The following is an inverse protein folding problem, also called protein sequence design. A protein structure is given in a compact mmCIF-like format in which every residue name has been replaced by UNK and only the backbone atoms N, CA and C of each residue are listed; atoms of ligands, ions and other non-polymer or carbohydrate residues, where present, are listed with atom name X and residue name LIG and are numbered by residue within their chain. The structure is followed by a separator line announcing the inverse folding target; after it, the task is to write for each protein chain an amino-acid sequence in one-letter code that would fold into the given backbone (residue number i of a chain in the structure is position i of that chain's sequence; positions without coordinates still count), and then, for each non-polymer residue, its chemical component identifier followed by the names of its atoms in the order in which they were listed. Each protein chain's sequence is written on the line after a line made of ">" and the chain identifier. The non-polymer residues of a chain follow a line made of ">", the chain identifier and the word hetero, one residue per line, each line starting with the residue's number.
data_IF_991960426310
#
_entry.id   IF_991960426310
#
_cell.length_a   1.000
_cell.length_b   1.000
_cell.length_c   1.000
_cell.angle_alpha   90.00
_cell.angle_beta   90.00
_cell.angle_gamma   90.00
#
_symmetry.space_group_name_H-M   'P 1'
#
loop_
_entity.id
_entity.type
_entity.pdbx_description
1 polymer ?
#
# COMPACT_ATOMS: atom_id res chain seq x y z
N UNK A 1 -0.72 -17.11 11.04
CA UNK A 1 -1.18 -15.92 9.79
C UNK A 1 -2.89 -15.38 9.57
N UNK A 2 -3.76 -16.67 10.23
CA UNK A 2 -5.07 -15.32 10.85
C UNK A 2 -5.08 -13.86 11.26
N UNK A 3 -4.23 -14.05 12.48
CA UNK A 3 -4.02 -13.18 13.59
C UNK A 3 -4.03 -11.97 12.46
N UNK A 4 -2.14 -11.70 12.35
CA UNK A 4 -1.52 -11.00 11.31
C UNK A 4 -2.37 -10.22 10.50
N UNK A 5 -3.29 -11.29 9.74
CA UNK A 5 -3.85 -10.61 8.55
C UNK A 5 -5.24 -9.23 9.01
N UNK A 6 -5.63 -10.00 10.21
CA UNK A 6 -7.00 -9.46 10.73
C UNK A 6 -6.17 -7.66 11.63
N UNK A 7 -4.88 -8.14 11.91
CA UNK A 7 -4.03 -6.81 12.55
C UNK A 7 -4.23 -6.36 11.53
N UNK A 8 -3.36 -6.13 10.02
CA UNK A 8 -3.27 -5.18 8.77
C UNK A 8 -4.62 -4.79 8.47
N UNK A 9 -5.74 -5.57 8.32
CA UNK A 9 -6.63 -5.28 7.72
C UNK A 9 -7.69 -3.61 8.74
N UNK A 10 -7.43 -4.23 10.01
CA UNK A 10 -7.64 -3.35 11.24
C UNK A 10 -7.20 -2.16 11.20
N UNK A 11 -5.75 -2.02 11.06
CA UNK A 11 -4.80 -1.08 11.40
C UNK A 11 -4.60 -0.19 10.31
N UNK A 12 -5.07 -0.62 9.03
CA UNK A 12 -5.78 0.17 7.52
C UNK A 12 -6.64 0.36 7.80
N UNK A 13 -7.67 0.18 7.80
CA UNK A 13 -9.27 0.75 8.33
C UNK A 13 -9.46 1.45 9.06
N UNK A 14 -9.02 1.70 10.65
CA UNK A 14 -8.57 2.67 11.29
C UNK A 14 -7.70 3.40 11.08
N UNK A 15 -6.63 3.44 10.14
CA UNK A 15 -5.44 4.75 9.42
C UNK A 15 -7.17 4.95 8.44
N UNK A 16 -7.84 4.60 7.18
CA UNK A 16 -8.38 5.01 6.83
C UNK A 16 -9.67 6.14 7.67
N UNK A 17 -10.29 5.35 8.67
CA UNK A 17 -11.38 6.56 9.12
C UNK A 17 -10.61 7.32 9.82
N UNK A 18 -9.48 7.27 10.28
CA UNK A 18 -8.56 8.55 11.22
C UNK A 18 -8.47 9.61 9.78
N UNK A 19 -8.37 8.92 8.73
CA UNK A 19 -7.86 10.39 7.32
C UNK A 19 -9.27 10.51 7.31
N UNK A 20 -10.40 10.20 7.08
CA UNK A 20 -11.57 10.80 6.59
C UNK A 20 -12.48 11.72 7.96
N UNK A 21 -12.17 11.12 9.22
CA UNK A 21 -12.40 11.91 10.27
C UNK A 21 -11.35 13.55 10.26
N UNK A 22 -10.17 13.37 9.78
CA UNK A 22 -9.34 14.37 10.07
C UNK A 22 -9.79 15.21 8.94
N UNK A 23 -10.43 15.07 7.74
CA UNK A 23 -10.55 15.80 6.67
C UNK A 23 -12.01 16.49 6.38
N UNK A 24 -12.79 15.80 7.53
CA UNK A 24 -14.04 16.21 7.41
C UNK A 24 -13.86 17.61 8.78
N UNK A 25 -12.99 17.20 10.07
CA UNK A 25 -12.89 18.38 10.54
C UNK A 25 -11.96 19.28 9.71
N UNK A 26 -11.49 19.39 9.04
CA UNK A 26 -10.11 20.19 8.38
C UNK A 26 -11.51 21.02 7.43
N UNK A 27 -12.45 20.12 6.93
CA UNK A 27 -13.20 21.17 5.79
C UNK A 27 -14.30 21.74 7.11
N UNK A 28 -14.81 21.41 8.01
CA UNK A 28 -15.84 22.29 8.64
C UNK A 28 -14.91 23.30 9.29
N UNK A 29 -13.64 22.86 9.79
CA UNK A 29 -12.63 24.48 10.68
C UNK A 29 -12.66 25.25 9.26
N UNK A 30 -12.06 24.74 8.53
CA UNK A 30 -12.24 25.86 6.79
C UNK A 30 -13.45 26.92 6.98
N UNK A 31 -14.66 25.88 7.24
CA UNK A 31 -16.00 26.95 7.05
C UNK A 31 -16.73 27.91 8.28
N UNK A 32 -16.05 27.37 9.64
CA UNK A 32 -16.11 28.11 10.76
C UNK A 32 -14.92 29.35 11.24
N UNK A 33 -14.05 29.14 10.07
CA UNK A 33 -12.95 30.03 10.52
C UNK A 33 -11.59 29.70 11.33
N UNK A 34 -11.85 28.48 11.73
CA UNK A 34 -10.70 27.46 12.78
C UNK A 34 -10.10 26.77 11.52
N UNK A 35 -9.37 27.26 10.49
CA UNK A 35 -8.60 25.87 9.84
C UNK A 35 -7.45 25.26 10.66
N UNK A 36 -7.95 23.81 10.46
CA UNK A 36 -7.18 22.66 11.39
C UNK A 36 -5.50 22.80 10.50
N UNK A 37 -4.89 23.06 11.38
CA UNK A 37 -3.54 22.91 10.78
C UNK A 37 -2.51 21.96 10.93
N UNK A 38 -1.77 21.32 10.28
CA UNK A 38 -0.96 20.30 9.50
C UNK A 38 -2.20 18.65 9.43
N UNK A 39 -3.66 19.22 8.96
CA UNK A 39 -4.47 18.57 8.69
C UNK A 39 -3.65 17.31 7.70
N UNK A 40 -2.96 18.03 6.51
CA UNK A 40 -2.72 17.51 5.43
C UNK A 40 -1.28 16.32 5.26
N UNK A 41 -1.18 16.67 6.48
CA UNK A 41 0.60 16.30 6.97
C UNK A 41 0.16 15.10 7.72
N UNK A 42 -1.03 14.68 8.39
CA UNK A 42 -1.50 13.87 9.22
C UNK A 42 -2.55 12.30 8.25
N UNK A 43 -3.35 13.38 7.46
CA UNK A 43 -3.76 12.42 6.45
C UNK A 43 -2.82 11.72 5.68
N UNK A 44 -1.92 12.43 5.12
CA UNK A 44 -0.58 12.23 4.22
C UNK A 44 -0.19 10.59 4.90
N UNK A 45 0.32 10.27 6.40
CA UNK A 45 0.66 9.49 6.76
C UNK A 45 -0.58 8.17 6.76
N UNK A 46 -1.68 8.70 7.90
CA UNK A 46 -2.81 7.97 7.58
C UNK A 46 -3.22 7.19 5.84
N UNK A 47 -3.00 7.97 5.02
CA UNK A 47 -3.71 7.34 3.43
C UNK A 47 -2.03 6.38 3.93
N UNK A 48 -0.55 6.72 3.68
CA UNK A 48 0.10 5.89 3.40
C UNK A 48 -0.10 4.32 4.42
N UNK A 49 -0.47 4.73 5.25
CA UNK A 49 -0.66 3.19 6.30
C UNK A 49 -1.86 2.22 5.32
N UNK A 50 -3.00 3.23 5.66
CA UNK A 50 -3.87 2.50 5.35
C UNK A 50 -3.90 1.95 3.69
N UNK A 51 -3.09 2.85 2.62
CA UNK A 51 -2.87 2.42 0.88
C UNK A 51 -2.39 1.03 1.36
N UNK A 52 -0.79 1.06 1.76
CA UNK A 52 0.37 0.35 1.29
C UNK A 52 -0.41 -1.45 2.45
N UNK A 53 -0.95 -0.91 3.15
CA UNK A 53 -1.48 -2.28 3.79
C UNK A 53 -2.55 -2.92 2.93
N UNK A 54 -3.48 -2.18 2.77
CA UNK A 54 -4.90 -2.56 1.69
C UNK A 54 -3.85 -3.60 0.80
N UNK A 55 -3.27 -2.92 -0.25
CA UNK A 55 -2.44 -2.95 -1.28
C UNK A 55 -1.50 -4.91 -0.49
N UNK A 56 -1.15 -4.72 0.27
CA UNK A 56 -0.54 -6.03 0.94
C UNK A 56 -1.08 -6.91 1.19
N UNK A 57 -2.27 -6.91 1.58
CA UNK A 57 -3.51 -7.89 1.89
C UNK A 57 -4.18 -7.95 0.99
N UNK A 58 -4.59 -7.31 -0.32
CA UNK A 58 -5.44 -8.08 -1.84
C UNK A 58 -4.35 -8.56 -1.99
N UNK A 59 -3.09 -8.69 -1.91
CA UNK A 59 -2.20 -8.79 -2.59
C UNK A 59 -1.99 -10.45 -2.47
N UNK A 60 -1.65 -10.62 -0.88
CA UNK A 60 -1.70 -12.00 -0.35
C UNK A 60 -3.19 -12.62 -0.38
N UNK A 61 -3.98 -12.09 -0.13
CA UNK A 61 -5.38 -13.01 -0.71
C UNK A 61 -5.93 -12.91 -2.62
N UNK A 62 -5.08 -12.71 -3.05
CA UNK A 62 -5.08 -12.81 -4.50
C UNK A 62 -6.13 -12.15 -4.85
N UNK A 63 -7.24 -11.09 -4.00
CA UNK A 63 -8.29 -10.08 -4.64
C UNK A 63 -8.24 -9.31 -5.38
N UNK A 64 -7.15 -9.26 -6.30
CA UNK A 64 -6.53 -8.02 -7.18
C UNK A 64 -8.27 -8.44 -8.33
N UNK A 65 -8.80 -7.24 -8.75
CA UNK A 65 -9.32 -7.39 -9.72
C UNK A 65 -9.48 -8.34 -11.11
N UNK A 66 -10.06 -9.08 -11.40
CA UNK A 66 -10.11 -10.28 -12.79
C UNK A 66 -11.24 -9.91 -13.66
N UNK A 67 -11.48 -10.09 -14.68
CA UNK A 67 -12.08 -10.04 -15.39
C UNK A 67 -13.00 -11.46 -15.58
N UNK A 68 -13.15 -11.93 -14.73
CA UNK A 68 -13.96 -13.67 -14.80
C UNK A 68 -14.30 -14.09 -15.71
N UNK A 69 -15.49 -13.18 -16.33
CA UNK A 69 -15.97 -13.22 -17.98
C UNK A 69 -15.04 -13.88 -19.00
N UNK A 70 -13.67 -13.31 -19.38
CA UNK A 70 -12.63 -13.73 -19.93
C UNK A 70 -12.03 -14.64 -18.99
N UNK A 71 -11.88 -14.76 -18.22
CA UNK A 71 -10.87 -15.67 -17.61
C UNK A 71 -11.17 -17.44 -17.27
N UNK A 72 -12.94 -17.41 -16.62
CA UNK A 72 -13.56 -18.73 -16.85
C UNK A 72 -13.96 -19.69 -17.82
N UNK A 73 -13.53 -18.62 -18.74
CA UNK A 73 -13.75 -19.23 -20.39
C UNK A 73 -12.33 -20.08 -20.95
N UNK A 74 -11.42 -19.92 -20.24
CA UNK A 74 -9.94 -20.32 -20.66
C UNK A 74 -9.58 -21.49 -19.67
N UNK A 75 -8.49 -22.29 -20.55
CA UNK A 75 -8.11 -23.69 -19.92
C UNK A 75 -7.31 -23.55 -18.96
N UNK A 76 -7.28 -24.40 -18.13
CA UNK A 76 -6.34 -24.51 -16.76
C UNK A 76 -4.98 -23.96 -17.06
N UNK A 77 -4.57 -24.67 -18.11
CA UNK A 77 -3.02 -24.09 -18.19
C UNK A 77 -2.71 -23.21 -18.49
N UNK A 78 -4.30 -21.86 -19.83
CA UNK A 78 -3.42 -21.16 -19.91
C UNK A 78 -4.29 -19.67 -18.77
N UNK A 79 -4.93 -20.20 -17.88
CA UNK A 79 -5.28 -19.89 -16.70
C UNK A 79 -4.54 -19.55 -15.75
N UNK A 80 -3.54 -20.82 -15.75
CA UNK A 80 -2.39 -20.77 -14.63
C UNK A 80 -1.07 -19.84 -15.43
N UNK A 81 -0.77 -19.98 -16.70
CA UNK A 81 -0.16 -19.15 -17.19
C UNK A 81 -0.15 -18.09 -17.17
N UNK A 82 -1.67 -17.12 -17.37
CA UNK A 82 -1.90 -15.93 -16.99
C UNK A 82 -2.02 -15.07 -15.63
N UNK A 83 -2.33 -16.19 -14.76
CA UNK A 83 -1.90 -15.50 -13.29
C UNK A 83 -0.39 -15.53 -12.88
N UNK A 84 0.05 -16.29 -13.44
CA UNK A 84 1.72 -16.51 -13.83
C UNK A 84 2.75 -14.82 -13.77
N UNK A 85 2.31 -14.47 -15.15
CA UNK A 85 2.23 -13.64 -15.93
C UNK A 85 1.67 -12.12 -15.28
N UNK A 86 0.46 -12.23 -14.94
CA UNK A 86 -0.11 -10.86 -13.85
C UNK A 86 1.13 -11.17 -12.53
N UNK A 87 1.25 -11.86 -12.12
CA UNK A 87 2.38 -12.24 -11.02
C UNK A 87 3.78 -11.39 -11.13
N UNK A 88 4.59 -11.68 -12.25
CA UNK A 88 5.54 -11.58 -12.63
C UNK A 88 5.45 -10.31 -12.99
N UNK A 89 4.57 -9.16 -13.80
CA UNK A 89 4.38 -8.12 -14.22
C UNK A 89 3.80 -7.18 -12.90
N UNK A 90 2.85 -7.96 -12.34
CA UNK A 90 3.25 -6.85 -10.40
C UNK A 90 4.54 -6.91 -9.86
N UNK A 91 4.73 -8.35 -9.71
CA UNK A 91 6.79 -7.64 -9.11
C UNK A 91 7.06 -7.05 -9.44
N UNK A 92 7.51 -7.04 -11.11
CA UNK A 92 8.33 -6.02 -11.81
C UNK A 92 7.72 -4.37 -11.72
N UNK A 93 6.20 -4.47 -11.68
CA UNK A 93 5.88 -2.75 -10.90
C UNK A 93 6.40 -2.04 -9.92
N UNK A 94 6.11 -2.99 -8.67
CA UNK A 94 6.09 -2.82 -7.13
C UNK A 94 7.96 -2.90 -7.17
N UNK A 95 8.88 -4.13 -7.68
CA UNK A 95 10.28 -3.65 -7.62
C UNK A 95 10.19 -2.20 -7.89
N UNK A 96 10.06 -1.59 -9.32
CA UNK A 96 10.60 -0.81 -9.59
C UNK A 96 10.03 0.45 -9.26
N UNK A 97 8.75 0.79 -8.29
CA UNK A 97 8.08 1.35 -7.18
C UNK A 97 9.26 1.15 -6.08
N UNK A 98 9.70 0.45 -5.64
CA UNK A 98 10.55 0.33 -4.54
C UNK A 98 11.52 0.24 -4.84
N UNK A 99 12.40 0.01 -5.99
CA UNK A 99 13.98 0.91 -6.45
C UNK A 99 13.77 2.39 -6.31
N UNK A 100 12.93 3.08 -7.08
CA UNK A 100 12.68 4.54 -6.95
C UNK A 100 12.11 4.79 -5.15
N UNK A 101 11.42 4.57 -4.65
CA UNK A 101 11.58 4.91 -3.27
C UNK A 101 12.45 4.44 -2.20
N UNK A 102 13.25 3.86 -2.81
CA UNK A 102 14.81 3.12 -1.72
C UNK A 102 15.93 4.61 -2.38
N UNK A 103 15.35 4.85 -3.90
CA UNK A 103 16.77 5.98 -4.48
C UNK A 103 16.53 7.02 -3.83
N UNK A 104 14.89 7.66 -3.50
CA UNK A 104 14.59 8.98 -2.53
C UNK A 104 14.97 8.82 -1.47
N UNK A 105 14.40 8.06 -0.63
CA UNK A 105 14.87 7.81 0.52
C UNK A 105 16.40 7.73 0.86
N UNK A 106 17.69 7.08 0.02
CA UNK A 106 18.72 7.38 0.13
C UNK A 106 19.54 8.77 0.38
N UNK A 107 18.64 9.41 -1.22
CA UNK A 107 18.91 10.93 -1.07
C UNK A 107 18.77 11.51 -0.25
N UNK A 108 17.89 11.70 0.17
CA UNK A 108 17.00 12.22 1.59
C UNK A 108 17.37 12.43 2.97
N UNK A 109 18.22 11.15 2.81
CA UNK A 109 18.88 10.50 4.38
C UNK A 109 18.81 11.33 5.50
N UNK A 110 19.70 12.23 4.94
CA UNK A 110 20.65 13.52 5.13
C UNK A 110 19.55 14.63 5.63
N UNK A 111 18.83 14.73 4.50
CA UNK A 111 17.96 15.92 4.47
C UNK A 111 16.98 15.54 6.58
N UNK A 112 17.12 16.17 7.39
CA UNK A 112 16.08 16.58 8.33
C UNK A 112 14.64 16.85 7.81
N UNK A 113 14.22 16.65 7.01
CA UNK A 113 12.50 16.23 5.98
C UNK A 113 11.71 16.09 7.76
N UNK A 114 11.43 17.10 8.45
CA UNK A 114 10.18 17.35 9.46
C UNK A 114 9.56 17.61 8.49
N UNK A 115 7.88 17.45 9.00
CA UNK A 115 6.68 18.02 8.64
C UNK A 115 6.71 19.31 9.48
N UNK A 116 6.05 20.17 8.64
CA UNK A 116 6.46 21.82 9.22
C UNK A 116 5.76 22.16 10.03
N UNK A 117 4.29 21.32 10.65
CA UNK A 117 3.74 21.82 11.37
C UNK A 117 3.52 20.85 12.41
N UNK A 118 3.47 19.25 12.22
CA UNK A 118 3.33 18.29 13.34
C UNK A 118 4.70 16.92 13.62
N UNK A 119 5.94 17.87 13.20
CA UNK A 119 7.44 17.62 13.22
C UNK A 119 7.58 16.08 12.85
N UNK A 120 6.36 15.75 12.06
CA UNK A 120 6.27 13.80 11.80
C UNK A 120 7.53 13.78 10.92
N UNK A 121 9.10 13.15 11.49
CA UNK A 121 10.09 12.42 10.49
C UNK A 121 9.51 12.03 9.10
N UNK A 122 9.70 12.44 8.23
CA UNK A 122 9.49 11.70 6.48
C UNK A 122 9.93 10.36 6.19
N UNK A 123 11.17 10.29 7.12
CA UNK A 123 11.98 9.58 7.04
C UNK A 123 11.68 7.65 7.29
N UNK A 124 10.83 7.73 8.42
CA UNK A 124 9.84 7.01 9.47
C UNK A 124 8.90 6.03 8.20
N UNK A 125 7.74 7.34 7.78
CA UNK A 125 6.76 6.68 6.43
C UNK A 125 7.78 5.85 5.30
N UNK A 126 8.96 6.90 4.92
CA UNK A 126 9.57 6.01 3.65
C UNK A 126 9.94 4.41 3.95
N UNK A 127 11.08 4.07 5.19
CA UNK A 127 11.14 3.21 5.32
C UNK A 127 10.11 2.29 5.46
N UNK A 128 8.52 2.53 6.25
CA UNK A 128 7.59 2.09 6.31
C UNK A 128 7.23 1.68 4.80
N UNK A 129 7.16 1.98 3.93
CA UNK A 129 6.49 2.11 2.61
C UNK A 129 7.43 1.27 1.87
N UNK A 130 8.63 1.22 1.73
CA UNK A 130 9.56 0.46 0.92
C UNK A 130 9.65 -0.93 1.58
N UNK A 131 9.50 -1.04 2.84
CA UNK A 131 9.08 -3.06 3.76
C UNK A 131 7.97 -2.98 3.10
N UNK A 132 6.98 -2.43 3.54
CA UNK A 132 5.73 -3.05 2.85
C UNK A 132 6.09 -3.18 1.14
N UNK A 133 6.40 -2.41 0.51
CA UNK A 133 6.44 -2.66 -1.18
C UNK A 133 7.49 -4.18 -1.19
N UNK A 134 8.24 -4.54 -0.33
CA UNK A 134 9.08 -5.57 0.00
C UNK A 134 8.98 -6.73 -0.12
N UNK A 135 7.64 -6.76 0.72
CA UNK A 135 6.65 -7.58 1.18
C UNK A 135 5.87 -7.93 0.02
N UNK A 136 5.38 -6.76 -0.79
CA UNK A 136 4.44 -6.94 -1.56
C UNK A 136 5.22 -8.03 -2.78
N UNK A 137 6.38 -7.37 -2.79
CA UNK A 137 7.29 -8.25 -4.38
C UNK A 137 7.84 -9.39 -3.89
N UNK A 138 7.94 -10.06 -2.57
CA UNK A 138 8.37 -11.01 -2.11
C UNK A 138 7.38 -11.95 -1.99
N UNK A 139 5.75 -11.74 -1.73
CA UNK A 139 4.40 -12.55 -1.99
C UNK A 139 3.96 -12.60 -3.40
N UNK A 140 4.25 -11.73 -4.33
CA UNK A 140 4.41 -11.68 -5.70
C UNK A 140 5.01 -12.60 -6.45
N UNK A 141 6.45 -12.81 -6.05
CA UNK A 141 7.67 -13.62 -6.54
C UNK A 141 7.03 -15.18 -6.23
N UNK A 142 7.14 -15.12 -5.19
CA UNK A 142 6.02 -16.35 -4.74
C UNK A 142 5.05 -16.70 -5.34
N UNK A 143 4.04 -16.13 -5.53
CA UNK A 143 3.11 -16.89 -6.53
C UNK A 143 3.36 -17.05 -7.42
N UNK A 144 4.23 -16.16 -8.26
CA UNK A 144 4.50 -16.58 -9.55
C UNK A 144 5.68 -18.02 -9.40
N UNK A 145 6.74 -18.42 -8.42
CA UNK A 145 7.07 -19.93 -8.51
C UNK A 145 6.35 -20.23 -8.18
N UNK A 146 5.00 -20.73 -6.85
CA UNK A 146 4.57 -21.63 -6.57
C UNK A 146 3.12 -22.06 -7.67
N UNK A 147 3.45 -22.93 -8.45
CA UNK A 147 2.38 -23.88 -9.54
C UNK A 147 1.51 -24.22 -8.62
N UNK A 148 0.02 -23.85 -8.87
CA UNK A 148 -0.86 -24.34 -8.57
C UNK A 148 -0.83 -25.54 -8.13
N UNK A 149 -0.92 -26.32 -7.08
CA UNK A 149 -1.42 -27.88 -8.00
C UNK A 149 -2.89 -27.76 -7.99
N UNK A 150 -3.50 -28.71 -8.88
CA UNK A 150 -4.63 -28.73 -9.29
C UNK A 150 -6.16 -28.65 -8.03
#
# INVERSE_FOLDING_TARGET
>A
MKSLRTAMTLTGGIALLAATGIDTISVIGRHVGMPFRGSIELVQVAVLVAGTLALLVATVDRSHAKVHLLVDRMSEPARAMLDRVSALLGALFFAALLAGAAWLMADLWSGHEESEVVGVPWRWMRLFANVVFLAIVLALLGQAIRRRKP
#
